data_IF_869098990372
#
_entry.id   IF_869098990372
#
_cell.length_a   1.000
_cell.length_b   1.000
_cell.length_c   1.000
_cell.angle_alpha   90.00
_cell.angle_beta   90.00
_cell.angle_gamma   90.00
#
_symmetry.space_group_name_H-M   'P 1'
#
loop_
_entity.id
_entity.type
_entity.pdbx_description
1 polymer ?
#
# COMPACT_ATOMS: atom_id res chain seq x y z
N UNK A 1 -6.08 4.61 -12.41
CA UNK A 1 -6.28 3.53 -11.43
C UNK A 1 -4.31 3.27 -11.44
N UNK A 2 -4.33 3.15 -10.01
CA UNK A 2 -3.32 2.94 -9.31
C UNK A 2 -2.69 1.56 -9.80
N UNK A 3 -1.62 1.58 -10.62
CA UNK A 3 -0.49 0.15 -10.53
C UNK A 3 0.97 0.17 -10.72
N UNK A 4 1.36 -1.08 -10.32
CA UNK A 4 2.82 -1.35 -10.89
C UNK A 4 2.93 -1.50 -12.21
N UNK A 5 3.98 -1.22 -12.53
CA UNK A 5 4.47 -1.31 -14.26
C UNK A 5 5.38 -1.91 -14.51
N UNK A 6 5.92 -2.71 -13.12
CA UNK A 6 6.81 -4.06 -13.48
C UNK A 6 5.98 -5.35 -13.47
N UNK A 7 5.21 -5.38 -12.77
CA UNK A 7 4.14 -7.24 -12.91
C UNK A 7 2.78 -6.58 -13.07
N UNK A 8 2.15 -5.53 -13.57
CA UNK A 8 0.71 -4.86 -13.90
C UNK A 8 -0.38 -4.73 -12.13
N UNK A 9 0.28 -5.17 -11.44
CA UNK A 9 -0.50 -5.44 -10.08
C UNK A 9 -1.39 -3.93 -9.85
N UNK A 10 -2.36 -4.06 -9.94
CA UNK A 10 -3.69 -2.57 -9.72
C UNK A 10 -4.66 -2.99 -8.56
N UNK A 11 -4.38 -3.97 -8.12
CA UNK A 11 -5.64 -4.38 -7.12
C UNK A 11 -5.06 -4.46 -5.56
N UNK A 12 -3.74 -3.92 -5.20
CA UNK A 12 -3.39 -3.67 -3.99
C UNK A 12 -1.71 -2.85 -3.90
N UNK A 13 -1.81 -1.99 -3.09
CA UNK A 13 -0.73 -1.46 -2.98
C UNK A 13 -0.03 -0.73 -1.70
N UNK A 14 1.08 -1.04 -1.75
CA UNK A 14 1.72 -0.76 0.27
C UNK A 14 2.66 0.34 0.18
N UNK A 15 2.51 0.59 1.39
CA UNK A 15 3.07 1.73 1.81
C UNK A 15 4.63 1.85 2.11
N UNK A 16 6.17 1.87 1.23
CA UNK A 16 7.08 1.86 2.19
C UNK A 16 7.71 2.93 3.35
N UNK A 17 6.72 4.12 3.99
CA UNK A 17 6.56 4.81 4.65
C UNK A 17 6.40 4.40 5.90
N UNK A 18 5.82 3.13 6.29
CA UNK A 18 5.18 2.35 7.59
C UNK A 18 5.96 0.85 7.34
N UNK A 19 7.10 0.66 8.60
CA UNK A 19 7.77 -0.25 8.73
C UNK A 19 6.73 -1.43 9.01
N UNK A 20 6.88 -2.72 8.88
CA UNK A 20 6.23 -3.92 9.33
C UNK A 20 6.59 -3.75 10.33
N UNK A 21 4.73 -4.13 11.42
CA UNK A 21 5.08 -4.04 12.53
C UNK A 21 5.72 -4.86 13.66
N UNK A 22 5.86 -6.26 12.92
CA UNK A 22 5.92 -7.22 13.20
C UNK A 22 7.53 -8.07 13.18
N UNK A 23 8.88 -7.93 13.96
CA UNK A 23 9.64 -9.15 13.45
C UNK A 23 9.29 -10.67 13.32
N UNK A 24 8.03 -10.70 13.49
CA UNK A 24 7.64 -12.60 13.26
C UNK A 24 7.92 -12.95 11.70
N UNK A 25 8.53 -14.31 11.20
CA UNK A 25 8.79 -15.21 10.73
C UNK A 25 8.15 -15.05 9.40
N UNK A 26 6.80 -14.37 9.48
CA UNK A 26 5.96 -14.21 8.42
C UNK A 26 4.94 -13.12 8.50
N UNK A 27 5.75 -11.95 9.03
CA UNK A 27 4.92 -10.62 8.77
C UNK A 27 4.76 -10.08 7.51
N UNK A 28 3.62 -9.33 6.99
CA UNK A 28 3.78 -8.78 5.79
C UNK A 28 4.57 -8.14 5.39
N UNK A 29 5.38 -8.17 4.59
CA UNK A 29 6.40 -7.06 4.04
C UNK A 29 5.98 -5.18 4.25
N UNK A 30 5.07 -4.82 4.67
CA UNK A 30 4.64 -3.65 4.33
C UNK A 30 3.79 -3.17 6.02
N UNK A 31 3.84 -1.84 6.50
CA UNK A 31 3.50 -1.48 7.27
C UNK A 31 1.37 -1.05 7.37
N UNK A 32 1.64 -0.83 6.08
CA UNK A 32 0.20 -0.42 5.14
C UNK A 32 -0.10 -1.11 3.86
N UNK A 33 -0.93 -1.46 3.68
CA UNK A 33 -2.19 -1.94 2.16
C UNK A 33 -2.88 -1.19 1.85
N UNK A 34 -3.23 -0.25 0.70
CA UNK A 34 -4.53 -0.51 0.28
C UNK A 34 -4.84 -1.14 -0.86
N UNK A 35 -6.30 -1.15 -0.57
CA UNK A 35 -6.95 -2.27 -1.68
C UNK A 35 -7.63 -1.55 -2.89
N UNK A 36 -7.39 -1.69 -4.42
CA UNK A 36 -7.76 -0.75 -4.53
C UNK A 36 -8.68 -1.27 -6.05
N UNK A 37 -10.28 -0.58 -5.78
CA UNK A 37 -11.04 -1.08 -7.11
C UNK A 37 -10.26 -0.83 -8.67
N UNK A 38 -10.94 -1.69 -9.21
CA UNK A 38 -10.79 -1.12 -11.22
C UNK A 38 -10.88 0.78 -11.58
N UNK A 39 -11.88 1.59 -10.57
CA UNK A 39 -11.87 2.79 -10.58
C UNK A 39 -10.11 3.56 -10.11
N UNK A 40 -9.95 2.61 -9.87
CA UNK A 40 -9.08 3.21 -8.48
C UNK A 40 -9.53 4.05 -7.59
N UNK A 41 -10.38 3.64 -7.30
CA UNK A 41 -10.76 4.28 -5.52
C UNK A 41 -10.25 2.90 -4.48
N UNK A 42 -9.66 3.79 -3.65
CA UNK A 42 -9.48 2.60 -2.06
C UNK A 42 -10.23 2.24 -1.74
N UNK A 43 -10.70 1.05 -1.29
CA UNK A 43 -11.82 0.04 -0.94
C UNK A 43 -11.79 0.12 0.15
N UNK A 44 -10.28 -0.99 0.07
CA UNK A 44 -10.14 -1.24 1.88
C UNK A 44 -8.37 -0.97 2.25
N UNK A 45 -8.21 -0.60 3.67
CA UNK A 45 -6.97 -0.34 4.18
C UNK A 45 -6.51 -1.43 5.39
N UNK A 46 -5.22 -2.36 5.17
CA UNK A 46 -4.86 -3.02 6.25
C UNK A 46 -3.74 -2.11 6.68
N UNK A 47 -3.91 -1.62 7.92
CA UNK A 47 -3.15 -0.76 9.10
C UNK A 47 -2.29 -1.91 9.78
N UNK A 48 -0.78 -2.13 9.34
CA UNK A 48 -0.53 -3.33 10.61
C UNK A 48 0.77 -2.73 11.15
N UNK A 49 1.52 -1.54 10.83
CA UNK A 49 2.51 -0.42 11.83
C UNK A 49 1.91 0.86 11.55
N UNK A 50 0.79 1.31 10.78
CA UNK A 50 0.77 2.64 10.89
C UNK A 50 -0.39 2.78 11.73
N UNK A 51 -0.45 4.11 12.20
CA UNK A 51 -1.42 4.57 13.15
C UNK A 51 -2.58 5.44 12.75
N UNK A 52 -3.74 5.81 13.81
CA UNK A 52 -4.82 5.84 13.17
C UNK A 52 -5.21 7.20 12.32
N UNK A 53 -4.24 8.09 12.62
CA UNK A 53 -3.89 9.21 11.97
C UNK A 53 -3.40 9.37 11.10
N UNK A 54 -2.21 8.41 10.94
CA UNK A 54 -1.17 8.26 9.45
C UNK A 54 -2.37 7.48 8.27
N UNK A 55 -2.96 6.42 8.80
CA UNK A 55 -3.98 5.89 8.51
C UNK A 55 -5.06 6.49 7.63
N UNK A 56 -5.38 7.39 8.40
CA UNK A 56 -6.36 8.77 8.08
C UNK A 56 -6.00 9.68 6.41
N UNK A 57 -4.65 9.68 6.91
CA UNK A 57 -4.14 10.34 5.94
C UNK A 57 -3.15 9.88 4.46
N UNK A 58 -3.12 8.57 4.88
CA UNK A 58 -3.40 7.75 3.54
C UNK A 58 -4.50 7.65 2.88
N UNK A 59 -5.63 7.52 3.81
CA UNK A 59 -6.83 7.11 3.04
C UNK A 59 -7.52 8.47 2.16
N UNK A 60 -7.01 9.63 2.84
CA UNK A 60 -7.48 11.25 1.91
C UNK A 60 -5.98 11.17 1.02
N UNK A 61 -4.67 10.78 1.16
CA UNK A 61 -3.74 10.81 -0.15
C UNK A 61 -2.71 9.53 -0.45
N UNK A 62 -3.75 9.17 -1.09
CA UNK A 62 -3.63 7.61 -1.23
C UNK A 62 -1.97 7.75 -2.04
N UNK A 63 -1.73 8.85 -3.12
CA UNK A 63 -0.64 8.51 -3.96
C UNK A 63 0.57 8.92 -3.89
N UNK A 64 0.54 9.51 -2.32
CA UNK A 64 1.54 10.47 -1.37
C UNK A 64 2.13 8.63 -0.61
N UNK A 65 1.20 7.79 -0.02
CA UNK A 65 1.56 6.84 0.69
C UNK A 65 1.66 5.55 0.03
N UNK A 66 1.05 4.87 -1.14
CA UNK A 66 0.94 4.29 -1.96
C UNK A 66 1.97 3.63 -2.76
N UNK A 67 3.57 3.81 -2.24
CA UNK A 67 4.35 3.81 -3.66
C UNK A 67 4.70 2.44 -3.74
N UNK A 68 4.67 1.13 -3.29
CA UNK A 68 5.12 0.13 -2.99
C UNK A 68 4.36 -1.04 -3.68
N UNK A 69 4.95 -2.05 -4.71
CA UNK A 69 3.74 -2.79 -5.32
C UNK A 69 4.15 -4.37 -4.09
N UNK A 70 2.94 -4.85 -3.26
CA UNK A 70 3.27 -5.92 -2.23
C UNK A 70 3.48 -6.97 -3.01
N UNK A 71 3.45 -7.10 -4.13
CA UNK A 71 3.78 -8.89 -5.10
C UNK A 71 5.22 -8.61 -5.57
N UNK A 72 5.50 -8.02 -6.44
CA UNK A 72 6.81 -7.61 -6.56
C UNK A 72 8.21 -7.05 -5.79
N UNK A 73 7.64 -6.03 -5.09
CA UNK A 73 8.35 -4.62 -4.05
C UNK A 73 8.81 -3.50 -4.68
N UNK A 74 8.33 -3.66 -6.27
CA UNK A 74 8.66 -2.19 -6.98
C UNK A 74 8.05 -1.40 -6.55
N UNK A 75 8.91 -0.10 -7.03
CA UNK A 75 8.08 1.41 -6.27
C UNK A 75 8.39 1.91 -7.88
N UNK A 76 7.96 1.30 -8.93
CA UNK A 76 7.92 2.09 -9.82
C UNK A 76 5.71 1.80 -9.86
N UNK A 77 5.16 2.77 -9.69
CA UNK A 77 3.82 2.51 -9.38
C UNK A 77 3.32 3.58 -10.19
N UNK A 78 2.39 3.80 -11.33
CA UNK A 78 1.91 5.04 -11.83
C UNK A 78 0.18 5.10 -10.91
N UNK A 79 0.11 6.39 -10.72
CA UNK A 79 -1.20 6.72 -10.57
C UNK A 79 -2.14 7.18 -11.65
#
# INVERSE_FOLDING_TARGET
>A
MPYCIVCGNQESLASSKFPPCADTANAPPYGLLGNFNEEGCLMTMECQGASLDDAQEAYERPEEYFDTCPLCGSRDIRW
#
